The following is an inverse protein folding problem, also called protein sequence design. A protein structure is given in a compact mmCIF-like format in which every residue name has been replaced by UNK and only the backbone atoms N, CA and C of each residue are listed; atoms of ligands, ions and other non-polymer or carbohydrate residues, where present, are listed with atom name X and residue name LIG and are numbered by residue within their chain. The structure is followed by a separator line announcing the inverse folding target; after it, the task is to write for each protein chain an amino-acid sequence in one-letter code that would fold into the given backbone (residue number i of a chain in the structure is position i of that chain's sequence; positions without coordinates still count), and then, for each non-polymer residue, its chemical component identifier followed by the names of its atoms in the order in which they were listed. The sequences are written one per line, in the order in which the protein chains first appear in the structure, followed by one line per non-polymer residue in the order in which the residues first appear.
data_IF_454993569261
#
_entry.id   IF_454993569261
#
_cell.length_a   1.000
_cell.length_b   1.000
_cell.length_c   1.000
_cell.angle_alpha   90.00
_cell.angle_beta   90.00
_cell.angle_gamma   90.00
#
_symmetry.space_group_name_H-M   'P 1'
#
loop_
_entity.id
_entity.type
_entity.pdbx_description
1 polymer ?
#
# COMPACT_ATOMS: atom_id res chain seq x y z
N UNK A 1 -18.68 -0.77 -2.34
CA UNK A 1 -17.73 -1.96 -2.75
C UNK A 1 -16.13 -1.85 -2.49
N UNK A 2 -15.69 -3.08 -1.48
CA UNK A 2 -14.45 -3.26 -0.81
C UNK A 2 -13.60 -3.82 -2.13
N UNK A 3 -12.50 -2.83 -2.50
CA UNK A 3 -11.27 -3.11 -2.67
C UNK A 3 -10.20 -3.66 -2.28
N UNK A 4 -10.23 -5.27 -2.48
CA UNK A 4 -8.86 -5.93 -1.66
C UNK A 4 -8.04 -6.04 -2.51
N UNK A 5 -6.76 -5.92 -1.58
CA UNK A 5 -5.67 -6.13 -1.79
C UNK A 5 -4.88 -6.86 -0.62
N UNK A 6 -3.61 -7.60 -0.89
CA UNK A 6 -2.40 -8.35 -0.31
C UNK A 6 -0.97 -7.76 -1.01
N UNK A 7 -0.42 -7.57 0.04
CA UNK A 7 1.00 -6.87 -0.20
C UNK A 7 2.11 -7.81 0.43
N UNK A 8 2.92 -8.27 -0.57
CA UNK A 8 3.87 -8.97 -0.18
C UNK A 8 5.43 -8.47 -0.09
N UNK A 9 6.08 -9.31 0.69
CA UNK A 9 7.78 -8.72 0.62
C UNK A 9 8.52 -9.67 -0.02
N UNK A 10 9.23 -9.58 -1.03
CA UNK A 10 10.50 -10.55 -1.29
C UNK A 10 10.87 -11.30 0.16
N UNK A 11 11.32 -12.46 -0.55
CA UNK A 11 12.09 -13.10 0.91
C UNK A 11 11.34 -13.68 2.46
N UNK A 12 9.69 -12.42 2.13
CA UNK A 12 8.95 -12.78 3.41
C UNK A 12 7.65 -13.25 2.74
N UNK A 13 7.62 -14.04 1.32
CA UNK A 13 5.90 -14.24 0.83
C UNK A 13 5.31 -15.16 1.81
N UNK A 14 5.31 -15.55 3.01
CA UNK A 14 4.68 -16.63 4.35
C UNK A 14 3.47 -15.59 4.59
N UNK A 15 3.79 -14.44 4.74
CA UNK A 15 2.93 -13.38 5.20
C UNK A 15 2.92 -12.80 4.41
N UNK A 16 1.24 -11.93 4.55
CA UNK A 16 1.20 -11.13 3.44
C UNK A 16 0.22 -10.30 4.15
N UNK A 17 0.25 -8.96 4.25
CA UNK A 17 -0.02 -7.41 4.54
C UNK A 17 -1.87 -7.37 3.47
N UNK A 18 -2.91 -7.69 4.42
CA UNK A 18 -3.87 -7.49 3.63
C UNK A 18 -4.69 -6.16 3.89
N UNK A 19 -5.64 -5.69 3.05
CA UNK A 19 -6.27 -4.38 3.12
C UNK A 19 -7.33 -4.93 2.57
N UNK A 20 -7.99 -4.46 3.54
CA UNK A 20 -9.32 -5.08 2.96
C UNK A 20 -10.84 -4.07 2.40
N UNK A 21 -10.49 -2.50 2.31
CA UNK A 21 -11.36 -1.25 1.39
C UNK A 21 -9.78 -0.82 0.53
N UNK A 22 -10.14 0.09 -0.73
CA UNK A 22 -9.30 0.73 -1.02
C UNK A 22 -8.00 0.53 -1.24
N UNK A 23 -7.96 -0.82 -1.57
CA UNK A 23 -6.84 -1.74 -2.56
C UNK A 23 -6.28 -1.59 -3.73
N UNK A 24 -6.94 -0.79 -4.56
CA UNK A 24 -6.27 -0.22 -5.84
C UNK A 24 -5.17 0.39 -5.48
N UNK A 25 -4.28 0.78 -6.65
CA UNK A 25 -2.95 1.53 -5.97
C UNK A 25 -2.90 3.04 -5.48
N UNK A 26 -3.92 3.81 -5.99
CA UNK A 26 -4.34 5.26 -5.35
C UNK A 26 -4.47 5.23 -4.01
N UNK A 27 -4.83 4.09 -3.07
CA UNK A 27 -5.24 3.23 -2.12
C UNK A 27 -3.74 2.78 -1.66
N UNK A 28 -2.91 2.32 -1.91
CA UNK A 28 -1.95 1.34 -1.33
C UNK A 28 -0.46 2.20 -1.47
N UNK A 29 0.00 2.67 -3.13
CA UNK A 29 1.18 3.30 -3.09
C UNK A 29 1.81 4.33 -2.62
N UNK A 30 0.49 5.35 -2.09
CA UNK A 30 1.09 6.97 -0.91
C UNK A 30 1.87 6.29 0.29
N UNK A 31 1.30 5.35 0.88
CA UNK A 31 1.76 4.33 2.34
C UNK A 31 2.96 3.96 2.08
N UNK A 32 2.66 2.81 0.83
CA UNK A 32 3.61 1.86 0.83
C UNK A 32 5.35 2.40 0.60
N UNK A 33 5.48 3.12 -0.99
CA UNK A 33 6.38 3.69 -1.13
C UNK A 33 7.30 4.59 -0.17
N UNK A 34 6.85 5.59 0.29
CA UNK A 34 7.32 6.18 1.37
C UNK A 34 7.85 5.27 2.08
N UNK A 35 7.40 4.65 2.85
CA UNK A 35 7.72 3.57 3.67
C UNK A 35 8.93 2.96 3.38
N UNK A 36 8.85 1.96 2.53
CA UNK A 36 9.93 1.35 2.12
C UNK A 36 10.91 2.46 1.50
N UNK A 37 11.04 3.30 0.79
CA UNK A 37 12.14 4.39 0.82
C UNK A 37 12.90 4.40 2.06
N UNK A 38 12.02 4.99 3.17
CA UNK A 38 12.69 5.86 4.29
C UNK A 38 12.82 4.18 5.01
N UNK A 39 12.46 3.15 5.05
CA UNK A 39 13.29 2.23 5.93
C UNK A 39 14.28 1.80 4.97
N UNK A 40 14.36 1.61 3.53
CA UNK A 40 15.65 0.79 2.90
C UNK A 40 17.06 2.02 3.26
N UNK A 41 16.77 4.03 3.35
CA UNK A 41 17.44 4.14 3.50
C UNK A 41 18.48 4.54 4.58
N UNK A 42 17.60 3.86 6.24
CA UNK A 42 17.98 4.07 7.03
C UNK A 42 18.50 2.44 7.41
N UNK A 43 17.43 1.51 7.38
CA UNK A 43 17.80 0.59 7.66
C UNK A 43 18.51 -0.66 6.60
N UNK A 44 18.31 -0.84 5.66
CA UNK A 44 18.43 -1.40 4.44
C UNK A 44 17.22 -2.77 4.00
N UNK A 45 18.06 -3.65 3.50
CA UNK A 45 16.84 -4.70 3.16
C UNK A 45 16.66 -5.88 4.39
N UNK A 46 15.47 -5.50 4.99
CA UNK A 46 15.21 -6.73 6.41
C UNK A 46 13.69 -6.74 6.39
N UNK A 47 13.35 -8.04 5.63
CA UNK A 47 11.55 -8.02 5.20
C UNK A 47 11.05 -7.93 6.71
N UNK A 48 11.68 -8.42 7.97
CA UNK A 48 10.47 -8.80 8.91
C UNK A 48 10.45 -7.39 9.47
N UNK A 49 11.07 -6.97 9.95
CA UNK A 49 11.08 -5.37 10.48
C UNK A 49 10.52 -4.28 9.04
N UNK A 50 10.68 -4.64 8.05
CA UNK A 50 9.66 -4.13 6.88
C UNK A 50 8.20 -4.23 7.25
N UNK A 51 7.98 -5.55 7.26
CA UNK A 51 6.44 -5.67 7.30
C UNK A 51 6.07 -5.09 8.29
N UNK A 52 6.54 -5.19 9.61
CA UNK A 52 6.12 -4.49 10.72
C UNK A 52 6.06 -2.94 10.56
N UNK A 53 6.77 -2.67 10.08
CA UNK A 53 6.60 -1.20 9.74
C UNK A 53 5.55 -0.51 8.64
N UNK A 54 5.16 -1.59 7.74
CA UNK A 54 4.60 -1.61 6.82
C UNK A 54 2.93 -1.38 7.30
N UNK A 55 3.06 -2.63 8.20
CA UNK A 55 1.49 -2.26 9.50
C UNK A 55 1.18 -0.78 9.95
N UNK A 56 2.55 -0.99 10.83
CA UNK A 56 2.10 0.77 11.28
C UNK A 56 1.47 1.73 10.40
N UNK A 57 2.63 1.87 9.04
CA UNK A 57 2.40 2.60 8.17
C UNK A 57 0.35 3.12 7.38
N UNK A 58 0.15 1.59 7.64
CA UNK A 58 -1.16 1.86 7.33
C UNK A 58 -1.96 1.69 8.02
N UNK A 59 -1.84 1.63 9.33
CA UNK A 59 -2.44 2.02 10.49
C UNK A 59 -2.76 3.16 11.06
N UNK A 60 -1.43 3.79 10.85
CA UNK A 60 -1.38 5.87 10.53
C UNK A 60 -1.78 6.07 9.98
N UNK A 61 -2.25 5.70 8.36
CA UNK A 61 -2.81 6.15 7.40
C UNK A 61 -4.42 6.20 7.40
N UNK A 62 -4.89 4.91 7.90
CA UNK A 62 -6.53 4.66 8.32
C UNK A 62 -6.50 5.77 9.39
N UNK A 63 -5.78 5.60 10.34
CA UNK A 63 -6.42 6.85 11.92
C UNK A 63 -6.77 8.26 11.05
N UNK A 64 -5.70 8.34 10.21
CA UNK A 64 -6.03 10.16 9.29
C UNK A 64 -7.62 9.72 9.05
N UNK A 65 -7.55 9.01 7.54
CA UNK A 65 -8.65 8.68 7.36
C UNK A 65 -9.80 8.67 8.13
N UNK A 66 -10.03 8.25 9.26
CA UNK A 66 -10.97 8.07 10.28
C UNK A 66 -10.89 9.35 10.77
N UNK A 67 -10.17 10.08 10.46
CA UNK A 67 -9.97 11.59 11.68
C UNK A 67 -10.72 12.20 10.65
N UNK A 68 -10.17 12.41 8.88
CA UNK A 68 -10.89 13.39 8.13
C UNK A 68 -12.75 12.53 7.74
N UNK A 69 -13.01 11.59 7.84
CA UNK A 69 -14.39 11.04 7.59
C UNK A 69 -15.15 11.84 8.95
N UNK A 70 -14.52 11.38 10.27
CA UNK A 70 -15.78 11.66 11.83
C UNK A 70 -15.51 13.25 11.39
N UNK A 71 -14.47 14.35 10.85
CA UNK A 71 -14.80 15.70 10.67
C UNK A 71 -15.66 15.87 9.37
N UNK A 72 -15.88 15.35 8.93
CA UNK A 72 -16.67 14.86 7.38
C UNK A 72 -18.57 15.46 7.87
N UNK A 73 -18.79 16.78 7.49
CA UNK A 73 -20.42 17.07 8.20
C UNK A 73 -21.23 16.54 7.86
N UNK A 74 -21.31 15.21 6.35
CA UNK A 74 -22.28 14.58 6.21
C UNK A 74 -22.16 12.92 6.40
N UNK A 75 -20.84 12.67 6.28
CA UNK A 75 -20.46 11.15 6.66
C UNK A 75 -20.14 10.31 7.65
N UNK A 76 -19.66 11.68 8.49
CA UNK A 76 -19.52 10.85 10.43
C UNK A 76 -20.50 10.09 10.97
N UNK A 77 -21.96 9.97 10.41
CA UNK A 77 -22.99 9.19 10.72
C UNK A 77 -22.73 7.84 10.27
N UNK A 78 -22.33 7.67 9.28
CA UNK A 78 -22.66 6.63 8.31
C UNK A 78 -21.79 5.54 8.27
N UNK A 79 -20.84 5.47 9.37
CA UNK A 79 -19.47 4.54 10.22
C UNK A 79 -20.01 3.87 10.77
N UNK A 80 -20.71 2.97 10.60
CA UNK A 80 -20.57 2.07 11.78
C UNK A 80 -19.44 1.42 12.37
N UNK A 81 -18.46 1.74 12.82
CA UNK A 81 -17.37 0.55 13.60
C UNK A 81 -16.26 0.82 12.28
N UNK A 82 -15.72 2.24 12.17
CA UNK A 82 -14.56 2.22 11.46
C UNK A 82 -13.44 1.45 12.37
N UNK A 83 -13.11 1.20 13.28
CA UNK A 83 -12.21 1.05 14.08
C UNK A 83 -11.81 -0.73 14.20
N UNK A 84 -12.04 -1.04 13.50
CA UNK A 84 -12.83 -2.88 13.33
C UNK A 84 -12.16 -3.14 11.46
N UNK A 85 -12.12 -2.53 10.83
CA UNK A 85 -11.82 -2.69 9.35
C UNK A 85 -10.41 -1.84 8.88
N UNK A 86 -9.86 -1.85 7.53
CA UNK A 86 -8.91 -1.67 7.42
C UNK A 86 -7.91 -3.08 6.40
N UNK A 87 -7.07 -3.25 7.75
CA UNK A 87 -5.71 -4.23 7.42
C UNK A 87 -5.91 -5.54 8.26
N UNK A 88 -4.94 -6.36 7.93
CA UNK A 88 -4.39 -7.18 8.55
C UNK A 88 -3.66 -7.96 7.81
N UNK A 89 -3.35 -9.17 8.79
CA UNK A 89 -2.19 -10.47 8.85
C UNK A 89 -2.50 -11.83 7.88
N UNK A 90 -2.24 -11.88 6.92
CA UNK A 90 -2.64 -13.27 6.78
C UNK A 90 -1.48 -14.39 6.12
N UNK A 91 -1.45 -15.37 6.54
CA UNK A 91 -0.83 -16.30 5.92
C UNK A 91 -0.93 -16.78 4.08
N UNK A 92 -2.74 -16.79 4.23
CA UNK A 92 -3.21 -17.38 3.12
C UNK A 92 -3.63 -16.17 2.01
N UNK A 93 -3.75 -17.11 0.33
CA UNK A 93 -4.12 -15.79 -0.42
C UNK A 93 -5.50 -16.08 -0.13
N UNK A 94 -6.14 -14.52 0.04
CA UNK A 94 -7.88 -14.74 -0.61
C UNK A 94 -8.22 -14.29 -1.49
N UNK A 95 -9.27 -15.41 -2.30
CA UNK A 95 -9.98 -15.78 -3.60
C UNK A 95 -10.03 -14.65 -3.99
N UNK A 96 -10.94 -13.12 -3.17
CA UNK A 96 -11.23 -12.26 -3.40
C UNK A 96 -10.41 -10.68 -3.13
N UNK A 97 -8.88 -11.32 -3.69
CA UNK A 97 -8.14 -9.95 -3.64
C UNK A 97 -8.16 -9.76 -5.11
N UNK A 98 -8.46 -8.04 -5.68
CA UNK A 98 -8.30 -7.60 -6.37
C UNK A 98 -6.87 -6.76 -7.13
N UNK A 99 -6.18 -6.80 -6.20
CA UNK A 99 -4.56 -6.03 -6.41
C UNK A 99 -3.94 -6.89 -5.47
N UNK A 100 -2.61 -7.51 -6.15
CA UNK A 100 -1.33 -7.96 -5.47
C UNK A 100 -0.14 -6.88 -6.00
N UNK A 101 0.33 -6.43 -4.38
CA UNK A 101 1.59 -5.30 -4.46
C UNK A 101 2.72 -6.13 -3.80
N UNK A 102 4.21 -6.39 -4.94
CA UNK A 102 4.80 -6.74 -4.29
C UNK A 102 6.61 -6.04 -4.04
N UNK A 103 6.61 -6.27 -2.94
CA UNK A 103 7.89 -4.95 -2.44
C UNK A 103 9.03 -6.10 -2.84
N UNK A 104 9.94 -5.01 -4.10
CA UNK A 104 11.38 -5.88 -4.05
C UNK A 104 12.51 -5.19 -3.33
N UNK A 105 13.85 -6.09 -3.02
CA UNK A 105 14.81 -5.53 -2.44
C UNK A 105 15.10 -4.37 -2.90
N UNK A 106 15.02 -4.14 -3.88
CA UNK A 106 16.02 -2.59 -4.96
C UNK A 106 14.75 -1.43 -4.12
N UNK A 107 13.96 -1.49 -3.15
CA UNK A 107 12.43 -0.70 -3.01
C UNK A 107 11.29 -0.84 -3.85
N UNK A 108 11.71 -1.43 -5.70
CA UNK A 108 10.66 -1.38 -6.47
C UNK A 108 9.51 -1.62 -6.00
N UNK A 109 8.25 -1.42 -6.30
CA UNK A 109 6.81 -1.80 -5.86
C UNK A 109 6.26 -2.61 -7.22
N UNK A 110 6.28 -3.49 -7.37
CA UNK A 110 5.42 -4.12 -8.64
C UNK A 110 3.74 -4.23 -8.40
N UNK A 111 2.93 -3.72 -9.13
CA UNK A 111 1.87 -4.00 -9.01
C UNK A 111 0.99 -4.71 -10.07
N UNK A 112 0.07 -5.57 -9.48
CA UNK A 112 -0.69 -6.67 -10.16
C UNK A 112 -2.30 -6.54 -9.68
N UNK A 113 -3.13 -7.00 -11.05
CA UNK A 113 -4.12 -6.82 -10.89
C UNK A 113 -4.46 -8.31 -11.31
N UNK A 114 -5.80 -8.65 -10.45
CA UNK A 114 -6.13 -10.41 -10.81
C UNK A 114 -6.92 -10.50 -11.79
N UNK A 115 -6.88 -11.57 -12.45
CA UNK A 115 -7.77 -12.08 -13.51
C UNK A 115 -8.61 -12.95 -12.91
N UNK A 116 -9.56 -13.55 -13.95
CA UNK A 116 -10.75 -14.38 -13.37
C UNK A 116 -10.01 -15.89 -12.59
N UNK A 117 -8.96 -16.04 -13.34
CA UNK A 117 -8.50 -17.42 -12.70
C UNK A 117 -8.05 -17.17 -11.34
N UNK A 118 -8.07 -16.24 -10.83
CA UNK A 118 -7.04 -15.92 -9.65
C UNK A 118 -8.22 -16.81 -8.39
N UNK A 119 -9.28 -16.76 -8.39
CA UNK A 119 -9.89 -17.28 -7.46
C UNK A 119 -9.98 -18.28 -7.07
N UNK A 120 -9.53 -19.38 -8.00
CA UNK A 120 -9.37 -20.94 -8.14
C UNK A 120 -7.79 -21.53 -7.66
N UNK A 121 -6.89 -20.37 -7.95
CA UNK A 121 -5.85 -20.42 -7.37
C UNK A 121 -5.29 -20.19 -6.30
N UNK A 122 -5.87 -19.08 -5.71
CA UNK A 122 -6.04 -18.95 -4.17
C UNK A 122 -6.53 -20.02 -3.18
N UNK A 123 -7.70 -20.37 -3.35
CA UNK A 123 -8.38 -21.20 -3.13
C UNK A 123 -7.64 -23.00 -3.31
N UNK A 124 -6.81 -22.94 -3.68
CA UNK A 124 -5.44 -24.64 -3.77
C UNK A 124 -4.36 -23.95 -2.93
N UNK A 125 -4.16 -23.20 -2.41
CA UNK A 125 -3.15 -22.53 -1.69
C UNK A 125 -1.86 -22.62 -2.70
N UNK A 126 -1.79 -22.11 -3.79
CA UNK A 126 -0.15 -22.41 -4.76
C UNK A 126 0.48 -21.09 -4.13
N UNK A 127 1.56 -21.55 -4.34
CA UNK A 127 2.55 -20.52 -4.01
C UNK A 127 3.03 -19.87 -5.47
N UNK A 128 2.47 -18.43 -4.88
CA UNK A 128 2.75 -17.61 -5.57
C UNK A 128 1.86 -17.06 -7.12
N UNK A 129 0.58 -17.66 -6.58
CA UNK A 129 -0.32 -17.54 -7.90
C UNK A 129 -0.58 -16.24 -8.46
N UNK A 130 0.12 -15.22 -8.48
CA UNK A 130 -0.15 -14.10 -8.59
C UNK A 130 0.50 -13.83 -10.23
N UNK A 131 2.19 -14.95 -10.02
CA UNK A 131 2.65 -14.77 -11.66
C UNK A 131 2.17 -15.42 -12.31
N UNK A 132 0.80 -15.76 -12.20
CA UNK A 132 -0.06 -16.90 -13.46
C UNK A 132 -1.05 -16.66 -14.18
N UNK A 133 -1.60 -15.85 -12.71
CA UNK A 133 -3.46 -15.61 -12.16
C UNK A 133 -3.47 -14.03 -12.42
N UNK A 134 -2.80 -13.07 -12.34
CA UNK A 134 -2.54 -11.91 -12.01
C UNK A 134 -1.68 -10.78 -13.63
N UNK A 135 -2.05 -9.95 -13.72
CA UNK A 135 -1.28 -8.74 -14.89
C UNK A 135 -0.37 -8.13 -13.97
N UNK A 136 0.75 -7.97 -14.67
CA UNK A 136 1.68 -7.15 -13.92
C UNK A 136 1.36 -5.26 -14.43
N UNK A 137 0.97 -4.65 -13.78
CA UNK A 137 0.50 -2.90 -14.20
C UNK A 137 1.65 -2.51 -14.83
N UNK A 138 1.91 -1.88 -15.92
CA UNK A 138 3.18 -1.13 -16.32
C UNK A 138 3.10 -0.04 -15.59
N UNK A 139 4.47 0.78 -15.35
CA UNK A 139 4.52 2.07 -13.97
C UNK A 139 4.38 2.95 -14.57
N UNK A 140 3.53 3.21 -16.18
CA UNK A 140 2.75 4.47 -16.97
C UNK A 140 1.32 4.42 -16.25
N UNK A 141 0.98 3.13 -15.79
CA UNK A 141 -0.33 3.40 -15.70
C UNK A 141 -0.85 3.08 -14.02
N UNK A 142 0.50 2.69 -13.37
CA UNK A 142 0.70 2.44 -12.31
C UNK A 142 0.62 4.15 -11.56
N UNK A 143 1.68 4.88 -12.30
CA UNK A 143 2.10 6.49 -12.43
C UNK A 143 0.65 7.01 -12.50
N UNK A 144 -0.09 6.97 -13.37
CA UNK A 144 -1.71 7.54 -13.22
C UNK A 144 -2.50 8.02 -11.60
N UNK A 145 -2.24 6.61 -11.10
CA UNK A 145 -3.11 6.67 -9.87
C UNK A 145 -2.11 7.19 -8.81
N UNK A 146 -0.98 7.56 -8.95
CA UNK A 146 -0.34 8.57 -7.58
C UNK A 146 -0.58 9.88 -8.33
N UNK A 147 -1.34 10.47 -9.46
CA UNK A 147 -1.41 11.88 -10.04
C UNK A 147 -3.26 11.79 -8.98
N UNK A 148 -3.85 11.04 -8.70
CA UNK A 148 -5.09 11.23 -8.14
C UNK A 148 -5.04 12.25 -6.92
N UNK A 149 -5.78 13.35 -6.65
CA UNK A 149 -5.55 14.36 -5.74
C UNK A 149 -5.48 13.69 -4.00
N UNK A 150 -6.34 12.97 -3.99
CA UNK A 150 -6.00 12.84 -2.30
C UNK A 150 -4.85 11.81 -2.13
N UNK A 151 -4.38 11.00 -3.36
CA UNK A 151 -2.99 10.03 -3.24
C UNK A 151 -1.83 10.58 -3.17
N UNK A 152 -2.18 11.65 -3.95
CA UNK A 152 -1.14 13.01 -3.33
C UNK A 152 -0.94 13.28 -2.32
N UNK A 153 -1.59 14.52 -1.45
CA UNK A 153 -2.05 14.40 -0.44
C UNK A 153 -1.42 13.17 0.79
N UNK A 154 -1.68 11.81 0.79
CA UNK A 154 -1.25 11.18 1.35
C UNK A 154 -0.07 10.62 1.41
N UNK A 155 0.61 10.76 -0.03
CA UNK A 155 1.96 10.47 -0.18
C UNK A 155 2.66 11.73 0.42
N UNK A 156 2.23 13.36 0.02
CA UNK A 156 2.89 14.08 0.80
C UNK A 156 2.66 13.60 2.75
N UNK A 157 1.43 13.19 3.21
CA UNK A 157 1.70 13.31 4.82
C UNK A 157 2.58 11.99 5.19
N UNK A 158 2.62 10.91 4.35
CA UNK A 158 3.55 9.97 4.72
C UNK A 158 5.60 10.43 4.35
N UNK A 159 5.56 11.08 3.47
CA UNK A 159 6.66 11.86 2.72
C UNK A 159 7.23 12.89 4.46
N UNK A 160 6.39 13.75 4.62
CA UNK A 160 6.42 14.18 5.53
C UNK A 160 6.87 13.64 7.27
N UNK A 161 6.20 12.55 7.42
CA UNK A 161 6.07 11.64 8.48
C UNK A 161 7.26 10.99 8.75
N UNK A 162 8.00 10.68 7.64
CA UNK A 162 8.99 9.99 7.44
C UNK A 162 10.09 10.71 7.29
N UNK A 163 10.10 12.21 7.47
CA UNK A 163 11.33 13.01 7.02
C UNK A 163 12.06 12.88 5.59
N UNK A 164 11.11 12.59 4.11
CA UNK A 164 12.03 12.50 3.29
C UNK A 164 11.80 13.19 2.01
N UNK A 165 11.64 14.63 2.90
CA UNK A 165 11.09 15.89 2.16
C UNK A 165 12.86 16.09 1.53
N UNK A 166 12.44 16.95 0.10
CA UNK A 166 13.29 17.27 -0.46
C UNK A 166 13.80 18.47 -0.14
N UNK A 167 15.05 18.51 0.70
CA UNK A 167 15.92 19.83 0.83
C UNK A 167 16.12 20.78 -0.53
N UNK A 168 15.19 21.79 -0.67
CA UNK A 168 14.88 23.01 -1.54
C UNK A 168 16.13 23.93 -1.22
N UNK A 169 17.79 23.27 -1.80
CA UNK A 169 18.68 23.74 -1.89
C UNK A 169 18.32 25.50 -2.78
N UNK A 170 17.93 26.13 -1.99
CA UNK A 170 17.19 27.49 -2.76
C UNK A 170 18.87 27.89 -2.68
N UNK A 171 19.51 27.77 -3.84
CA UNK A 171 20.58 28.84 -4.09
C UNK A 171 20.18 30.12 -4.20
N UNK A 172 20.36 30.66 -3.13
CA UNK A 172 20.26 32.05 -3.27
C UNK A 172 21.77 32.70 -3.85
N UNK A 173 21.82 32.12 -5.38
CA UNK A 173 22.46 33.07 -6.12
C UNK A 173 22.52 34.94 -6.54
N UNK A 174 22.59 34.99 -5.34
CA UNK A 174 22.24 36.77 -5.82
C UNK A 174 23.60 37.47 -6.44
N UNK A 175 23.42 38.22 -7.44
CA UNK A 175 24.82 38.99 -8.06
C UNK A 175 24.70 39.70 -7.21
#
# INVERSE_FOLDING_TARGET
MSTRAQIVIEDLEAIKLYKHCDGYPAGVLPVLEPCVEAFLKRRGWDPEYLLARLVMAFGLAEERHRQAMKAHPTLGERYRHPETTGYGLSREWYADIEWVYRVRRDGSVEVWKTGEDWWGAAERGEDAPWERCARLLPEEEAAGWRKVPWAREERKAMRAFYGLEEVSCGVSTTP
#
